data_IF_492673376041
#
_entry.id   IF_492673376041
#
_cell.length_a   1.000
_cell.length_b   1.000
_cell.length_c   1.000
_cell.angle_alpha   90.00
_cell.angle_beta   90.00
_cell.angle_gamma   90.00
#
_symmetry.space_group_name_H-M   'P 1'
#
loop_
_entity.id
_entity.type
_entity.pdbx_description
1 polymer ?
#
# COMPACT_ATOMS: atom_id res chain seq x y z
N UNK A 1 12.84 9.82 7.10
CA UNK A 1 12.23 10.27 8.33
C UNK A 1 12.20 8.87 9.43
N UNK A 2 11.29 9.08 10.13
CA UNK A 2 11.56 8.10 11.21
C UNK A 2 10.74 7.14 10.93
N UNK A 3 11.04 5.80 11.62
CA UNK A 3 10.26 4.23 11.02
C UNK A 3 8.80 4.52 10.79
N UNK A 4 8.77 4.99 12.42
CA UNK A 4 6.97 5.01 12.53
C UNK A 4 6.20 5.61 11.29
N UNK A 5 7.11 6.60 10.57
CA UNK A 5 6.24 7.49 9.76
C UNK A 5 6.55 6.58 8.59
N UNK A 6 7.39 5.95 7.99
CA UNK A 6 7.77 5.41 6.99
C UNK A 6 6.52 4.16 6.88
N UNK A 7 6.27 3.38 8.14
CA UNK A 7 5.19 2.10 8.50
C UNK A 7 4.12 2.99 8.24
N UNK A 8 3.81 4.02 9.00
CA UNK A 8 2.45 4.70 8.52
C UNK A 8 2.20 5.32 7.25
N UNK A 9 3.14 5.67 6.28
CA UNK A 9 2.56 5.97 5.01
C UNK A 9 2.75 4.52 3.82
N UNK A 10 3.57 3.60 4.45
CA UNK A 10 3.41 2.77 3.46
C UNK A 10 2.17 2.02 4.06
N UNK A 11 1.66 1.93 5.20
CA UNK A 11 0.53 1.14 5.52
C UNK A 11 -0.25 1.85 4.98
N UNK A 12 -0.57 3.28 4.99
CA UNK A 12 -1.96 3.83 3.97
C UNK A 12 -1.88 3.56 2.76
N UNK A 13 -0.23 3.36 1.92
CA UNK A 13 -0.62 3.17 0.27
C UNK A 13 -1.18 1.98 0.67
N UNK A 14 -0.93 0.55 1.33
CA UNK A 14 -1.01 -0.22 1.47
C UNK A 14 -2.46 -0.52 1.16
N UNK A 15 -3.45 -0.43 1.78
CA UNK A 15 -4.86 0.23 1.86
C UNK A 15 -5.39 0.57 0.96
N UNK A 16 -4.81 1.96 0.50
CA UNK A 16 -5.49 2.67 -0.92
C UNK A 16 -5.05 1.21 -2.09
N UNK A 17 -4.40 0.43 -1.96
CA UNK A 17 -4.48 -0.50 -3.24
C UNK A 17 -5.00 -1.98 -2.60
N UNK A 18 -5.74 -1.90 -1.71
CA UNK A 18 -6.30 -3.29 -1.09
C UNK A 18 -5.64 -4.17 -0.57
N UNK A 19 -4.73 -3.83 -0.36
CA UNK A 19 -3.35 -5.26 0.28
C UNK A 19 -4.52 -5.87 1.58
N UNK A 20 -4.08 -7.09 1.48
CA UNK A 20 -4.52 -8.00 2.52
C UNK A 20 -3.57 -7.48 3.46
N UNK A 21 -4.14 -8.51 5.01
CA UNK A 21 -3.27 -8.28 6.31
C UNK A 21 -1.78 -9.25 5.93
N UNK A 22 -1.87 -10.63 5.01
CA UNK A 22 -0.31 -10.50 4.59
C UNK A 22 0.86 -9.62 3.90
N UNK A 23 -0.11 -9.09 3.09
CA UNK A 23 0.21 -7.50 1.77
C UNK A 23 0.40 -6.40 2.75
N UNK A 24 -0.19 -6.14 3.56
CA UNK A 24 0.03 -4.80 4.92
C UNK A 24 1.40 -5.34 5.65
N UNK A 25 1.49 -6.52 5.62
CA UNK A 25 2.74 -6.88 6.60
C UNK A 25 4.28 -6.95 5.48
N UNK A 26 3.64 -7.47 4.82
CA UNK A 26 4.92 -7.08 3.75
C UNK A 26 5.35 -5.87 3.16
N UNK A 27 4.43 -5.17 3.03
CA UNK A 27 4.87 -3.72 2.80
C UNK A 27 5.41 -2.94 3.90
N UNK A 28 5.00 -3.27 5.32
CA UNK A 28 5.50 -2.53 6.21
C UNK A 28 7.18 -2.97 6.78
N UNK A 29 7.21 -3.78 6.60
CA UNK A 29 8.63 -5.08 6.20
C UNK A 29 9.30 -3.77 5.08
N UNK A 30 9.24 -4.23 3.95
CA UNK A 30 9.55 -3.23 2.71
C UNK A 30 10.13 -1.88 2.88
N UNK A 31 8.96 -0.86 3.38
CA UNK A 31 8.89 0.04 4.04
C UNK A 31 10.42 0.52 5.08
N UNK A 32 11.03 -0.63 5.64
CA UNK A 32 12.07 -0.30 6.36
C UNK A 32 13.45 -0.92 5.61
N UNK A 33 13.26 -1.29 4.83
CA UNK A 33 14.84 -2.03 4.05
C UNK A 33 15.12 -0.88 3.23
N UNK A 34 15.31 0.16 3.13
CA UNK A 34 15.78 1.08 2.50
C UNK A 34 16.83 1.46 3.46
N UNK A 35 16.27 1.70 4.43
CA UNK A 35 17.11 2.29 5.49
C UNK A 35 18.36 0.92 6.40
N UNK A 36 18.58 0.24 5.80
CA UNK A 36 19.32 -1.23 6.11
C UNK A 36 21.01 -1.32 5.65
N UNK A 37 20.95 0.47 5.20
CA UNK A 37 22.27 1.14 4.98
C UNK A 37 22.73 2.42 6.72
N UNK A 38 21.88 1.97 7.43
CA UNK A 38 21.73 3.12 8.45
C UNK A 38 22.21 2.15 9.55
N UNK A 39 23.14 1.92 9.99
CA UNK A 39 23.54 1.07 11.22
C UNK A 39 22.53 1.41 12.32
N UNK A 40 21.98 2.33 12.86
CA UNK A 40 21.34 3.46 13.59
C UNK A 40 19.68 2.57 13.32
N UNK A 41 19.43 2.78 12.80
CA UNK A 41 17.92 2.35 12.33
C UNK A 41 17.47 1.54 12.50
N UNK A 42 16.05 1.25 13.17
CA UNK A 42 15.59 0.17 13.37
C UNK A 42 16.22 -0.84 12.54
N UNK A 43 16.00 -0.85 11.43
CA UNK A 43 16.65 -2.42 10.70
C UNK A 43 17.74 -2.46 10.44
N UNK A 44 18.06 -1.52 10.98
CA UNK A 44 20.26 -1.47 10.66
C UNK A 44 20.65 -2.29 11.66
N UNK A 45 19.98 -1.74 13.57
CA UNK A 45 20.01 -2.37 14.34
C UNK A 45 20.09 -4.28 14.48
N UNK A 46 18.71 -4.76 13.47
CA UNK A 46 18.39 -6.21 13.70
C UNK A 46 19.86 -6.50 12.72
N UNK A 47 20.25 -6.36 11.48
CA UNK A 47 21.06 -6.62 10.55
C UNK A 47 22.28 -5.98 10.80
N UNK A 48 23.19 -5.43 11.63
CA UNK A 48 24.37 -4.98 11.58
C UNK A 48 24.99 -4.99 11.42
N UNK A 49 25.66 -6.80 10.98
CA UNK A 49 26.44 -7.42 10.39
C UNK A 49 26.30 -7.10 8.35
N UNK A 50 24.84 -6.54 8.39
CA UNK A 50 24.94 -6.25 6.53
C UNK A 50 24.81 -4.70 6.54
N UNK A 51 24.47 -4.12 7.79
CA UNK A 51 24.32 -2.72 7.66
C UNK A 51 25.34 -1.93 8.05
N UNK A 52 26.25 -2.43 8.98
CA UNK A 52 27.56 -1.68 9.06
C UNK A 52 28.76 -1.53 7.93
N UNK A 53 28.76 -2.65 6.83
CA UNK A 53 29.89 -3.02 5.61
C UNK A 53 29.39 -2.16 4.48
N UNK A 54 28.12 -2.19 4.37
CA UNK A 54 26.72 -1.72 3.69
C UNK A 54 27.27 0.09 3.70
N UNK A 55 26.60 0.72 4.72
CA UNK A 55 27.21 1.83 5.41
C UNK A 55 28.61 2.42 5.20
N UNK A 56 29.64 1.66 5.33
CA UNK A 56 30.91 2.02 5.39
C UNK A 56 31.55 2.17 4.38
N UNK A 57 30.95 1.42 3.33
CA UNK A 57 31.05 1.35 1.79
C UNK A 57 30.56 2.22 0.74
N UNK A 58 29.39 2.18 0.80
CA UNK A 58 28.42 3.26 0.26
C UNK A 58 27.87 4.35 0.70
N UNK A 59 28.02 4.50 2.33
CA UNK A 59 27.20 5.59 3.25
C UNK A 59 25.79 5.89 3.03
N UNK A 60 25.25 6.35 3.72
CA UNK A 60 23.44 6.64 4.01
C UNK A 60 23.17 6.88 3.04
N UNK A 61 21.50 6.68 2.68
CA UNK A 61 21.33 7.42 1.35
C UNK A 61 21.88 7.88 0.39
N UNK A 62 22.47 6.68 0.00
CA UNK A 62 23.28 6.53 -1.39
C UNK A 62 22.60 5.15 -2.33
N UNK A 63 23.43 4.43 -2.85
CA UNK A 63 22.95 3.00 -3.60
C UNK A 63 21.68 2.66 -3.08
N UNK A 64 21.31 2.68 -2.07
CA UNK A 64 20.31 1.42 -1.51
C UNK A 64 19.13 2.62 -1.40
N UNK A 65 18.96 3.57 -1.61
CA UNK A 65 18.40 4.78 -1.67
C UNK A 65 17.79 5.06 -3.02
N UNK A 66 18.58 4.59 -3.95
CA UNK A 66 18.25 4.38 -5.70
C UNK A 66 16.75 3.73 -5.65
N UNK A 67 16.29 4.10 -7.06
CA UNK A 67 15.15 3.21 -7.06
C UNK A 67 15.15 1.99 -7.63
N UNK A 68 16.62 1.55 -8.44
CA UNK A 68 17.14 0.32 -9.08
C UNK A 68 17.07 -0.88 -8.85
N UNK A 69 16.96 -0.96 -7.20
CA UNK A 69 16.93 -2.02 -6.33
C UNK A 69 15.18 -2.45 -6.37
N UNK A 70 14.84 -1.23 -5.80
CA UNK A 70 13.47 -1.69 -5.70
C UNK A 70 12.68 -2.30 -6.98
N UNK A 71 12.59 -1.55 -8.10
CA UNK A 71 12.05 -1.66 -9.59
C UNK A 71 12.67 -2.99 -9.96
N UNK A 72 13.87 -3.45 -9.49
CA UNK A 72 14.34 -5.44 -9.63
C UNK A 72 13.50 -5.95 -8.94
N UNK A 73 13.30 -5.86 -7.45
CA UNK A 73 12.05 -6.37 -6.41
C UNK A 73 10.63 -6.39 -7.36
N UNK A 74 10.51 -5.12 -7.27
CA UNK A 74 9.23 -5.17 -8.06
C UNK A 74 8.97 -6.17 -9.31
N UNK A 75 9.39 -6.39 -10.43
CA UNK A 75 9.83 -6.60 -11.48
C UNK A 75 9.65 -8.49 -10.93
N UNK A 76 10.62 -8.96 -9.77
CA UNK A 76 10.47 -9.90 -9.23
C UNK A 76 9.58 -10.46 -8.77
N UNK A 77 8.68 -9.51 -8.20
CA UNK A 77 7.28 -10.01 -7.60
C UNK A 77 6.05 -10.14 -8.64
N UNK A 78 6.26 -9.94 -9.85
CA UNK A 78 5.56 -10.54 -10.92
C UNK A 78 5.28 -11.84 -11.04
N UNK A 79 7.27 -12.70 -10.31
CA UNK A 79 7.09 -14.32 -9.97
C UNK A 79 6.54 -15.08 -8.49
N UNK A 80 6.74 -13.50 -7.58
CA UNK A 80 6.15 -14.04 -6.05
C UNK A 80 5.63 -12.87 -5.41
N UNK A 81 4.54 -12.62 -5.37
CA UNK A 81 3.88 -11.50 -4.89
C UNK A 81 4.45 -10.78 -3.21
N UNK A 82 4.53 -11.74 -2.60
CA UNK A 82 5.31 -10.90 -1.17
C UNK A 82 6.48 -10.03 -1.97
N UNK A 83 7.07 -10.28 -3.19
CA UNK A 83 8.36 -9.73 -3.45
C UNK A 83 7.65 -8.12 -3.67
N UNK A 84 6.26 -8.22 -4.46
CA UNK A 84 5.84 -6.86 -4.78
C UNK A 84 5.29 -6.10 -3.66
N UNK A 85 4.79 -6.52 -2.86
CA UNK A 85 4.18 -5.83 -1.60
C UNK A 85 5.64 -5.20 -0.91
N UNK A 86 6.96 -5.86 -0.91
CA UNK A 86 7.70 -5.36 -0.27
C UNK A 86 8.37 -4.35 -1.12
N UNK A 87 8.38 -4.37 -2.68
CA UNK A 87 8.67 -3.35 -3.43
C UNK A 87 8.00 -2.30 -3.28
N UNK A 88 6.44 -2.17 -2.89
CA UNK A 88 5.23 -0.92 -2.85
C UNK A 88 6.34 -0.32 -1.61
N UNK A 89 6.38 -1.08 -0.11
CA UNK A 89 6.78 -0.43 0.69
C UNK A 89 8.10 -0.04 1.04
N UNK A 90 9.24 -0.33 -0.20
CA UNK A 90 10.16 0.10 -0.21
C UNK A 90 10.02 1.43 -1.41
N UNK A 91 9.46 1.66 -2.27
CA UNK A 91 9.26 2.56 -3.24
C UNK A 91 8.24 3.62 -2.00
N UNK A 92 7.95 3.28 -1.95
CA UNK A 92 6.99 4.02 -0.22
C UNK A 92 7.85 5.02 0.30
N UNK A 93 9.05 4.12 0.76
CA UNK A 93 9.86 5.19 1.70
C UNK A 93 10.91 5.81 1.01
N UNK A 94 11.18 5.12 0.00
CA UNK A 94 12.06 6.55 -0.77
C UNK A 94 11.13 8.12 -1.16
N UNK A 95 9.55 7.42 -1.49
CA UNK A 95 8.95 8.64 -1.84
C UNK A 95 8.69 9.97 -0.53
N UNK A 96 8.17 9.63 0.51
CA UNK A 96 8.36 10.36 1.29
C UNK A 96 9.48 10.55 1.89
N UNK A 97 10.67 9.97 1.96
CA UNK A 97 11.91 10.89 1.96
C UNK A 97 12.28 12.12 1.14
N UNK A 98 11.47 11.75 -0.30
CA UNK A 98 11.75 13.20 -1.06
C UNK A 98 11.13 14.08 -0.81
N UNK A 99 10.29 14.51 0.70
CA UNK A 99 9.46 15.22 1.10
C UNK A 99 10.24 16.15 2.40
N UNK A 100 11.12 15.31 2.39
CA UNK A 100 12.36 15.71 3.78
C UNK A 100 13.46 16.96 3.05
N UNK A 101 13.93 17.12 4.31
CA UNK A 101 15.10 18.41 3.78
C UNK A 101 16.11 17.93 2.90
N UNK A 102 16.46 16.62 3.33
CA UNK A 102 17.86 15.89 2.60
C UNK A 102 17.50 15.45 1.45
N UNK A 103 16.35 15.10 0.91
CA UNK A 103 15.85 14.37 -0.64
C UNK A 103 16.60 13.07 -0.50
N UNK A 104 16.38 12.58 -1.99
CA UNK A 104 16.97 11.43 -2.31
C UNK A 104 17.36 11.03 -3.36
N UNK A 105 18.89 10.73 -4.16
CA UNK A 105 19.37 10.50 -5.18
C UNK A 105 18.84 9.07 -5.78
N UNK A 106 17.56 10.02 -6.59
CA UNK A 106 16.80 8.85 -6.99
C UNK A 106 17.78 7.52 -7.91
N UNK A 107 18.29 8.29 -9.33
CA UNK A 107 19.13 8.34 -10.10
C UNK A 107 20.34 7.73 -9.84
N UNK A 108 20.97 7.79 -8.76
CA UNK A 108 21.98 6.90 -8.51
C UNK A 108 21.85 5.01 -9.26
N UNK A 109 23.09 4.88 -9.60
CA UNK A 109 24.67 5.70 -10.09
C UNK A 109 24.70 6.70 -11.41
N UNK A 110 23.11 6.69 -12.04
CA UNK A 110 23.54 7.24 -13.58
C UNK A 110 23.46 8.87 -12.90
N UNK A 111 23.00 8.95 -11.96
CA UNK A 111 22.77 10.48 -12.11
C UNK A 111 22.95 11.48 -9.90
N UNK A 112 23.35 11.99 -9.67
CA UNK A 112 24.56 12.43 -8.19
C UNK A 112 22.61 13.34 -8.25
N UNK A 113 21.34 13.61 -9.00
CA UNK A 113 20.76 14.82 -8.59
C UNK A 113 20.16 14.24 -7.44
N UNK A 114 20.07 15.36 -6.35
CA UNK A 114 18.62 14.86 -4.98
C UNK A 114 17.39 14.99 -5.69
N UNK A 115 16.25 14.38 -5.33
CA UNK A 115 15.07 14.46 -5.97
C UNK A 115 14.44 15.30 -4.14
N UNK A 116 13.73 16.07 -4.33
CA UNK A 116 13.11 16.78 -2.96
C UNK A 116 11.68 17.34 -3.75
N UNK A 117 10.25 16.64 -3.35
CA UNK A 117 9.14 17.38 -4.08
C UNK A 117 9.30 18.74 -3.53
N UNK A 118 9.41 18.79 -2.38
CA UNK A 118 8.64 20.27 -2.08
C UNK A 118 9.71 21.39 -1.93
N UNK A 119 9.48 23.07 -1.64
CA UNK A 119 10.50 23.55 -1.75
C UNK A 119 10.66 23.78 -0.23
N UNK A 120 11.98 24.71 -0.08
CA UNK A 120 12.97 24.56 1.02
C UNK A 120 11.88 24.77 2.53
N UNK A 121 11.18 25.63 2.57
CA UNK A 121 10.15 26.14 3.45
C UNK A 121 8.85 24.81 3.55
N UNK A 122 8.88 24.04 2.75
CA UNK A 122 7.92 23.04 3.02
C UNK A 122 8.35 21.75 3.34
N UNK A 123 9.43 21.10 3.30
CA UNK A 123 10.56 20.12 3.54
C UNK A 123 10.33 19.54 4.91
N UNK A 124 10.21 18.73 5.64
CA UNK A 124 10.05 17.73 6.61
C UNK A 124 11.28 17.82 7.40
N UNK A 125 12.30 18.39 8.42
CA UNK A 125 13.17 17.88 8.73
C UNK A 125 12.88 16.51 9.93
N UNK A 126 13.30 15.41 10.00
CA UNK A 126 13.61 14.03 10.56
C UNK A 126 13.69 14.40 12.31
N UNK A 127 12.73 13.91 12.89
CA UNK A 127 12.36 14.14 14.72
C UNK A 127 11.77 15.88 14.61
N UNK A 128 11.12 16.28 13.57
CA UNK A 128 10.83 17.61 14.17
C UNK A 128 9.59 17.28 14.30
N UNK A 129 8.35 18.43 14.77
CA UNK A 129 7.13 18.77 15.25
C UNK A 129 6.45 18.73 14.33
N UNK A 130 6.99 18.88 12.57
CA UNK A 130 6.41 19.11 11.71
C UNK A 130 5.97 17.32 10.78
N UNK A 131 7.13 16.47 11.84
CA UNK A 131 7.27 14.95 11.15
C UNK A 131 5.87 14.93 11.91
N UNK A 132 6.22 14.76 13.52
CA UNK A 132 4.86 14.57 14.22
C UNK A 132 3.47 14.38 13.92
N UNK A 133 3.30 15.85 13.09
CA UNK A 133 1.84 16.19 12.21
C UNK A 133 1.87 15.22 11.23
N UNK A 134 2.40 15.00 10.61
CA UNK A 134 2.36 14.02 9.15
C UNK A 134 2.32 12.67 9.61
N UNK A 135 3.34 11.98 10.53
CA UNK A 135 2.54 10.91 11.28
C UNK A 135 1.41 11.05 12.15
N UNK A 136 0.75 11.90 12.62
CA UNK A 136 -0.30 11.60 13.19
C UNK A 136 -1.41 11.73 12.05
N UNK A 137 -1.39 12.40 10.90
CA UNK A 137 -2.32 12.47 10.09
C UNK A 137 -2.27 10.81 9.27
N UNK A 138 -1.28 10.46 9.46
CA UNK A 138 -1.27 9.25 8.49
C UNK A 138 -1.34 8.42 9.23
N UNK A 139 -1.39 8.25 10.70
CA UNK A 139 -1.65 7.30 11.84
C UNK A 139 -3.79 7.37 11.43
N UNK A 140 -4.64 8.72 11.84
CA UNK A 140 -5.87 9.34 11.21
C UNK A 140 -6.18 8.42 9.94
N UNK A 141 -5.65 8.56 8.67
CA UNK A 141 -5.36 8.28 7.54
C UNK A 141 -6.07 6.79 7.19
N UNK A 142 -5.08 6.25 8.26
CA UNK A 142 -4.57 4.74 7.96
C UNK A 142 -6.11 3.82 8.57
N UNK A 143 -6.55 4.76 10.12
CA UNK A 143 -7.46 4.43 11.00
C UNK A 143 -8.62 4.62 9.71
N UNK A 144 -9.34 5.52 8.99
CA UNK A 144 -9.92 6.17 8.66
C UNK A 144 -10.18 5.32 7.16
N UNK A 145 -9.38 4.93 6.50
CA UNK A 145 -9.26 4.15 5.55
C UNK A 145 -9.60 2.44 5.44
N UNK A 146 -10.60 2.34 6.09
CA UNK A 146 -11.64 0.85 5.86
C UNK A 146 -12.23 0.87 4.91
N UNK A 147 -12.38 1.91 3.95
CA UNK A 147 -12.49 1.23 2.50
C UNK A 147 -11.21 1.91 1.47
N UNK A 148 -11.16 0.45 0.77
CA UNK A 148 -9.99 1.33 -0.63
C UNK A 148 -10.85 1.62 -1.57
N UNK A 149 -10.51 2.68 -2.20
CA UNK A 149 -11.53 3.23 -3.23
C UNK A 149 -10.78 2.66 -4.82
N UNK A 150 -10.21 1.82 -4.84
CA UNK A 150 -9.26 0.42 -5.66
C UNK A 150 -10.44 -0.60 -5.43
N UNK A 151 -10.99 -0.88 -4.35
CA UNK A 151 -11.89 -2.11 -4.07
C UNK A 151 -13.19 -2.11 -4.58
N UNK A 152 -13.82 -0.23 -4.52
CA UNK A 152 -14.40 -0.37 -5.35
C UNK A 152 -14.73 -0.22 -6.80
N UNK A 153 -13.73 0.09 -7.53
CA UNK A 153 -13.34 -0.28 -8.33
C UNK A 153 -13.37 -1.42 -9.32
N UNK A 154 -12.54 -2.31 -7.99
CA UNK A 154 -12.78 -3.66 -8.58
C UNK A 154 -13.90 -4.37 -8.81
N UNK A 155 -14.86 -3.77 -7.67
CA UNK A 155 -16.05 -4.58 -7.13
C UNK A 155 -16.84 -3.97 -8.90
N UNK A 156 -16.38 -2.98 -8.97
CA UNK A 156 -17.46 -2.47 -10.15
C UNK A 156 -16.88 -3.20 -11.84
N UNK A 157 -15.41 -3.75 -11.72
CA UNK A 157 -15.00 -4.10 -13.20
C UNK A 157 -15.09 -6.25 -12.91
N UNK A 158 -16.50 -6.61 -11.93
CA UNK A 158 -16.92 -7.86 -12.21
C UNK A 158 -16.64 -8.65 -11.90
N UNK A 159 -15.63 -8.77 -10.57
CA UNK A 159 -15.08 -9.66 -9.76
C UNK A 159 -15.77 -10.44 -8.28
N UNK A 160 -17.06 -10.78 -8.68
CA UNK A 160 -17.61 -10.85 -7.63
C UNK A 160 -17.52 -11.75 -7.00
N UNK A 161 -16.34 -12.52 -6.58
CA UNK A 161 -15.49 -13.29 -5.89
C UNK A 161 -15.37 -12.91 -4.74
N UNK A 162 -14.14 -11.45 -5.41
CA UNK A 162 -13.59 -10.63 -3.66
C UNK A 162 -14.96 -9.91 -3.38
N UNK A 163 -15.80 -9.39 -4.13
CA UNK A 163 -17.05 -8.61 -3.51
C UNK A 163 -17.90 -9.64 -2.64
N UNK A 164 -18.14 -10.63 -2.64
CA UNK A 164 -18.49 -11.81 -1.67
C UNK A 164 -17.16 -11.74 -0.58
N UNK A 165 -16.30 -12.05 -0.79
CA UNK A 165 -15.38 -12.47 0.07
C UNK A 165 -15.20 -11.13 1.36
N UNK A 166 -15.36 -9.97 0.48
CA UNK A 166 -14.93 -8.71 1.54
C UNK A 166 -16.14 -8.67 2.28
N UNK A 167 -17.06 -8.71 1.70
CA UNK A 167 -18.93 -8.70 1.95
C UNK A 167 -18.73 -9.52 3.81
N UNK A 168 -17.99 -10.66 3.56
CA UNK A 168 -18.07 -11.93 4.70
C UNK A 168 -17.40 -11.68 5.46
N UNK A 169 -15.87 -11.22 5.24
CA UNK A 169 -14.70 -10.59 6.00
C UNK A 169 -15.56 -9.30 6.63
N UNK A 170 -16.41 -8.66 6.42
CA UNK A 170 -16.28 -6.89 7.07
C UNK A 170 -18.11 -7.03 7.50
N UNK A 171 -18.67 -7.83 7.34
CA UNK A 171 -20.33 -7.72 7.62
C UNK A 171 -21.16 -5.93 7.30
N UNK A 172 -20.56 -4.80 6.92
CA UNK A 172 -20.86 -3.95 6.53
C UNK A 172 -20.92 -3.37 5.28
N UNK A 173 -20.30 -3.68 4.60
CA UNK A 173 -19.78 -3.10 3.23
C UNK A 173 -20.89 -3.48 2.16
N UNK A 174 -21.42 -2.07 1.76
CA UNK A 174 -22.34 -2.23 0.64
C UNK A 174 -21.38 -2.00 -0.42
N UNK A 175 -21.84 -3.61 -1.39
CA UNK A 175 -20.65 -3.77 -2.50
C UNK A 175 -21.91 -3.84 -3.80
N UNK A 176 -21.62 -3.02 -4.65
CA UNK A 176 -22.03 -3.33 -6.00
C UNK A 176 -21.80 -4.16 -6.78
N UNK A 177 -22.51 -5.08 -7.68
CA UNK A 177 -21.88 -6.03 -7.97
C UNK A 177 -22.58 -5.03 -10.02
N UNK A 178 -21.99 -4.76 -10.46
CA UNK A 178 -22.05 -4.78 -11.98
C UNK A 178 -22.36 -6.15 -12.75
N UNK A 179 -23.08 -6.73 -13.42
CA UNK A 179 -22.44 -8.21 -14.02
C UNK A 179 -24.20 -8.83 -14.76
N UNK A 180 -24.56 -9.53 -15.10
CA UNK A 180 -24.99 -10.19 -15.95
C UNK A 180 -25.46 -11.49 -14.92
N UNK A 181 -27.15 -11.39 -14.00
CA UNK A 181 -27.48 -12.42 -13.43
C UNK A 181 -28.41 -13.23 -13.99
N UNK A 182 -28.57 -14.74 -14.07
CA UNK A 182 -29.47 -15.32 -14.62
C UNK A 182 -30.56 -16.17 -13.23
N UNK A 183 -31.74 -15.54 -13.44
CA UNK A 183 -32.84 -15.54 -12.28
C UNK A 183 -32.98 -17.19 -12.60
N UNK A 184 -33.83 -18.02 -11.48
CA UNK A 184 -34.24 -19.32 -11.76
C UNK A 184 -35.56 -19.56 -12.54
N UNK A 185 -35.70 -18.38 -12.99
CA UNK A 185 -37.06 -18.37 -13.76
C UNK A 185 -36.44 -18.36 -15.38
N UNK A 186 -35.13 -18.71 -15.34
CA UNK A 186 -34.49 -18.45 -17.12
C UNK A 186 -33.97 -17.06 -17.33
N UNK A 187 -34.93 -16.09 -16.39
CA UNK A 187 -34.91 -14.73 -16.78
C UNK A 187 -32.80 -14.08 -16.94
N UNK A 188 -32.53 -13.40 -17.89
CA UNK A 188 -31.17 -12.65 -17.58
C UNK A 188 -31.42 -11.29 -17.72
N UNK A 189 -30.87 -10.71 -16.66
CA UNK A 189 -31.06 -9.72 -15.86
C UNK A 189 -29.25 -8.60 -15.90
N UNK A 190 -28.85 -7.84 -16.84
CA UNK A 190 -27.44 -7.14 -16.69
C UNK A 190 -27.91 -5.80 -15.95
N UNK A 191 -26.87 -5.39 -15.10
CA UNK A 191 -27.10 -4.17 -14.27
C UNK A 191 -26.51 -4.23 -12.96
N UNK A 192 -26.39 -3.07 -12.16
CA UNK A 192 -26.06 -2.87 -10.52
C UNK A 192 -26.59 -3.89 -9.59
N UNK A 193 -26.19 -4.56 -8.83
CA UNK A 193 -26.93 -5.42 -8.03
C UNK A 193 -25.84 -5.28 -6.80
N UNK A 194 -26.90 -4.94 -5.48
CA UNK A 194 -26.31 -4.47 -3.82
C UNK A 194 -26.53 -5.77 -3.55
N UNK A 195 -24.93 -6.12 -2.86
CA UNK A 195 -25.18 -7.55 -1.77
C UNK A 195 -25.68 -7.20 -0.91
N UNK A 196 -26.83 -7.52 0.07
CA UNK A 196 -27.42 -7.70 1.02
C UNK A 196 -27.14 -8.54 1.95
N UNK A 197 -26.47 -10.01 0.98
CA UNK A 197 -26.46 -11.21 2.76
C UNK A 197 -25.99 -12.28 1.65
N UNK A 198 -25.52 -13.35 2.31
CA UNK A 198 -24.87 -14.27 2.29
C UNK A 198 -25.08 -16.00 2.48
N UNK A 199 -25.88 -16.80 1.76
CA UNK A 199 -26.19 -18.05 2.63
C UNK A 199 -25.09 -18.52 1.98
N UNK A 200 -24.24 -19.32 2.63
CA UNK A 200 -23.05 -20.53 2.85
C UNK A 200 -21.98 -19.59 1.46
N UNK A 201 -21.80 -20.14 0.17
CA UNK A 201 -21.26 -19.67 -0.83
C UNK A 201 -22.16 -18.86 -1.84
N UNK A 202 -23.22 -18.68 -1.11
CA UNK A 202 -23.83 -17.96 -2.51
C UNK A 202 -24.31 -16.09 -1.97
N UNK A 203 -24.36 -15.34 -2.72
CA UNK A 203 -24.47 -13.81 -2.17
C UNK A 203 -26.37 -14.09 -2.64
N UNK A 204 -26.70 -12.85 -1.56
CA UNK A 204 -28.32 -12.69 -2.21
C UNK A 204 -27.38 -10.90 -2.14
N UNK A 205 -28.53 -10.96 -3.06
CA UNK A 205 -27.97 -9.51 -3.99
C UNK A 205 -29.58 -8.59 -4.43
N UNK A 206 -30.21 -7.27 -4.26
CA UNK A 206 -30.99 -6.50 -4.69
C UNK A 206 -30.29 -6.31 -5.78
N UNK A 207 -31.44 -5.61 -6.70
CA UNK A 207 -31.02 -4.39 -8.30
C UNK A 207 -31.86 -3.67 -7.71
N UNK A 208 -31.66 -2.73 -8.27
CA UNK A 208 -31.48 -1.16 -8.26
C UNK A 208 -32.95 -0.89 -8.72
N UNK A 209 -33.94 -1.22 -7.95
CA UNK A 209 -35.20 -0.69 -8.08
C UNK A 209 -36.50 -1.80 -7.53
N UNK A 210 -35.98 -2.44 -7.18
CA UNK A 210 -37.45 -3.32 -5.91
C UNK A 210 -37.23 -4.43 -5.83
N UNK A 211 -36.52 -5.57 -5.90
CA UNK A 211 -36.34 -6.82 -5.45
C UNK A 211 -35.07 -7.34 -4.86
N UNK A 212 -35.41 -8.18 -3.72
CA UNK A 212 -34.16 -8.69 -3.45
C UNK A 212 -34.66 -10.80 -4.29
N UNK A 213 -33.34 -10.31 -4.50
CA UNK A 213 -33.08 -11.81 -4.95
C UNK A 213 -32.05 -13.17 -4.59
N UNK A 214 -32.62 -14.00 -4.53
CA UNK A 214 -31.74 -15.21 -3.87
C UNK A 214 -31.10 -15.93 -5.09
#
# INVERSE_FOLDING_TARGET
MTAPTHIAFSLFCGKVIGADKAGLAYISIGSLLPDIDHPESLIGRIFFFISYPINKRFGHRREVHSIWPWVLLFLLGIIWHPLLYIGIGAVSHIFIDCLTVSGVPLLLPLSHKVFVIFSRKWRVKTGSIREFFLLFILIVLVGGASYSPLNAIRVLTGDYRMALRQYMEKGDLLCYLEGTIRMKTGEIKRGSFLIVGTEGNYGMAIFDGDRLFH
#
